data_IF_965420281739
#
_entry.id   IF_965420281739
#
_cell.length_a   1.000
_cell.length_b   1.000
_cell.length_c   1.000
_cell.angle_alpha   90.00
_cell.angle_beta   90.00
_cell.angle_gamma   90.00
#
_symmetry.space_group_name_H-M   'P 1'
#
loop_
_entity.id
_entity.type
_entity.pdbx_description
1 polymer ?
#
# COMPACT_ATOMS: atom_id res chain seq x y z
N UNK A 1 -68.47 48.70 26.39
CA UNK A 1 -66.85 49.73 26.00
C UNK A 1 -66.27 48.18 25.76
N UNK A 2 -65.18 48.20 24.85
CA UNK A 2 -63.89 47.48 24.44
C UNK A 2 -64.20 46.12 24.94
N UNK A 3 -63.58 45.03 24.23
CA UNK A 3 -62.97 44.69 23.06
C UNK A 3 -62.54 43.21 23.07
N UNK A 4 -62.87 42.69 21.77
CA UNK A 4 -62.01 41.12 21.13
C UNK A 4 -60.81 41.16 21.83
N UNK A 5 -60.62 39.36 22.30
CA UNK A 5 -59.70 38.77 21.03
C UNK A 5 -59.92 37.23 20.81
N UNK A 6 -60.25 36.55 19.76
CA UNK A 6 -59.77 35.52 19.32
C UNK A 6 -58.36 35.21 19.56
N UNK A 7 -57.87 33.76 20.07
CA UNK A 7 -57.14 33.31 19.31
C UNK A 7 -56.67 31.82 19.37
N UNK A 8 -57.10 31.10 18.56
CA UNK A 8 -56.27 29.56 18.11
C UNK A 8 -54.91 29.38 17.97
N UNK A 9 -54.68 28.72 18.87
CA UNK A 9 -53.15 27.86 18.91
C UNK A 9 -52.87 26.87 18.33
N UNK A 10 -52.42 27.04 17.25
CA UNK A 10 -52.37 26.04 15.95
C UNK A 10 -51.42 24.50 16.33
N UNK A 11 -51.85 23.03 15.64
CA UNK A 11 -50.96 22.35 15.69
C UNK A 11 -49.65 22.50 14.94
N UNK A 12 -48.71 22.27 15.74
CA UNK A 12 -47.30 22.40 15.43
C UNK A 12 -47.05 20.87 14.68
N UNK A 13 -46.58 20.68 13.11
CA UNK A 13 -46.48 19.46 12.50
C UNK A 13 -45.17 19.72 12.56
N UNK A 14 -43.94 19.17 13.38
CA UNK A 14 -42.76 18.70 12.80
C UNK A 14 -42.47 18.32 12.17
N UNK A 15 -42.18 18.68 10.70
CA UNK A 15 -41.42 17.98 9.68
C UNK A 15 -40.08 17.76 9.83
N UNK A 16 -39.99 16.74 9.95
CA UNK A 16 -38.42 15.96 10.02
C UNK A 16 -37.80 16.16 8.64
N UNK A 17 -36.92 16.93 9.03
CA UNK A 17 -35.92 17.41 7.50
C UNK A 17 -34.81 16.14 7.90
N UNK A 18 -35.10 14.81 6.99
CA UNK A 18 -33.69 13.84 7.01
C UNK A 18 -32.57 14.68 5.79
N UNK A 19 -31.80 15.49 6.71
CA UNK A 19 -30.14 16.26 6.01
C UNK A 19 -29.82 14.75 5.19
N UNK A 20 -29.92 14.51 3.98
CA UNK A 20 -28.70 13.29 3.48
C UNK A 20 -27.19 14.10 4.09
N UNK A 21 -26.75 13.10 5.15
CA UNK A 21 -25.37 13.32 5.02
C UNK A 21 -24.55 13.15 3.95
N UNK A 22 -23.62 13.84 3.62
CA UNK A 22 -23.07 13.08 2.18
C UNK A 22 -22.14 12.08 3.21
N UNK A 23 -22.14 10.89 2.61
CA UNK A 23 -20.97 10.08 3.03
C UNK A 23 -19.53 10.65 3.04
N UNK A 24 -19.18 10.48 3.83
CA UNK A 24 -17.30 10.79 4.01
C UNK A 24 -16.71 10.22 3.07
N UNK A 25 -15.88 10.01 2.24
CA UNK A 25 -15.01 9.63 1.46
C UNK A 25 -14.27 8.42 2.38
N UNK A 26 -14.43 7.46 2.30
CA UNK A 26 -14.08 6.45 2.96
C UNK A 26 -11.82 7.09 3.24
N UNK A 27 -11.76 7.24 4.30
CA UNK A 27 -9.79 7.55 4.36
C UNK A 27 -9.38 6.47 3.26
N UNK A 28 -8.37 6.75 2.69
CA UNK A 28 -7.33 5.94 2.10
C UNK A 28 -6.49 5.34 2.81
N UNK A 29 -6.38 4.12 3.31
CA UNK A 29 -5.79 3.32 3.80
C UNK A 29 -4.50 3.90 3.89
N UNK A 30 -3.85 4.20 4.70
CA UNK A 30 -2.46 4.70 4.55
C UNK A 30 -1.61 3.80 5.26
N UNK A 31 -1.60 2.86 5.34
CA UNK A 31 -0.84 1.81 5.72
C UNK A 31 -0.03 1.04 4.77
N UNK A 32 -0.52 1.14 2.99
CA UNK A 32 0.40 1.12 2.09
C UNK A 32 1.50 2.57 1.81
N UNK A 33 1.05 3.76 2.37
CA UNK A 33 1.90 4.84 1.73
C UNK A 33 3.15 4.94 1.95
N UNK A 34 3.82 5.32 0.98
CA UNK A 34 5.36 5.25 0.94
C UNK A 34 6.36 4.41 -0.05
N UNK A 35 7.57 4.17 0.14
CA UNK A 35 8.51 3.17 -0.76
C UNK A 35 8.60 2.27 0.41
N UNK A 36 8.30 0.88 -0.36
CA UNK A 36 8.81 -0.65 0.07
C UNK A 36 9.40 -0.95 -1.29
N UNK A 37 10.26 -2.05 -0.34
CA UNK A 37 11.41 -2.55 -1.43
C UNK A 37 11.58 -3.97 -0.24
N UNK A 38 11.56 -5.14 -1.75
CA UNK A 38 11.79 -6.47 -1.53
C UNK A 38 12.64 -7.27 -0.20
N UNK A 39 12.85 -7.90 -0.01
CA UNK A 39 13.59 -8.69 1.82
C UNK A 39 14.41 -8.99 0.39
N UNK A 40 15.84 -8.76 0.61
CA UNK A 40 16.63 -9.69 -0.63
C UNK A 40 16.91 -10.96 -0.35
N UNK A 41 16.72 -11.75 1.04
CA UNK A 41 17.51 -12.76 1.65
C UNK A 41 16.31 -13.67 1.74
N UNK A 42 14.40 -13.03 1.51
CA UNK A 42 13.45 -13.98 1.37
C UNK A 42 13.22 -14.66 0.31
N UNK A 43 12.57 -15.91 0.34
CA UNK A 43 12.47 -16.68 -0.90
C UNK A 43 11.18 -16.92 -1.39
N UNK A 44 10.69 -17.42 -2.22
CA UNK A 44 9.45 -17.49 -2.81
C UNK A 44 8.47 -18.31 -1.82
N UNK A 45 8.95 -19.01 -0.83
CA UNK A 45 7.83 -19.19 0.20
C UNK A 45 8.67 -19.20 2.19
N UNK A 46 9.67 -18.67 1.94
CA UNK A 46 10.74 -18.38 2.92
C UNK A 46 11.06 -17.35 3.35
N UNK A 47 10.34 -16.85 4.66
CA UNK A 47 10.78 -15.25 5.29
C UNK A 47 12.15 -15.07 4.94
N UNK A 48 12.58 -13.75 5.05
CA UNK A 48 14.09 -13.61 4.87
C UNK A 48 14.85 -13.61 6.51
N UNK A 49 15.74 -14.35 6.11
CA UNK A 49 16.83 -14.90 7.72
C UNK A 49 17.02 -13.73 8.58
N UNK A 50 17.60 -12.49 7.71
CA UNK A 50 17.66 -11.48 8.34
C UNK A 50 17.20 -10.01 8.93
N UNK A 51 15.78 -10.71 8.85
CA UNK A 51 14.44 -9.84 9.46
C UNK A 51 14.59 -8.50 8.16
N UNK A 52 14.86 -8.87 7.22
CA UNK A 52 14.90 -7.79 6.07
C UNK A 52 15.75 -6.74 6.44
N UNK A 53 16.67 -6.62 6.95
CA UNK A 53 17.56 -5.61 7.24
C UNK A 53 18.48 -5.43 5.64
N UNK A 54 18.61 -6.48 4.77
CA UNK A 54 18.94 -5.95 3.34
C UNK A 54 17.58 -6.15 2.66
N UNK A 55 17.93 -4.83 1.56
CA UNK A 55 16.85 -4.51 0.84
C UNK A 55 17.37 -5.07 -0.93
N UNK A 56 16.58 -6.04 -1.72
CA UNK A 56 16.72 -5.99 -3.21
C UNK A 56 16.74 -4.89 -3.57
N UNK A 57 17.50 -4.53 -4.87
CA UNK A 57 17.41 -3.77 -5.69
C UNK A 57 15.90 -3.28 -5.92
N UNK A 58 15.20 -3.82 -6.28
CA UNK A 58 13.85 -3.36 -6.76
C UNK A 58 12.63 -3.50 -5.57
N UNK A 59 11.81 -2.60 -5.90
CA UNK A 59 10.70 -2.03 -5.00
C UNK A 59 9.17 -1.81 -5.76
N UNK A 60 8.53 -0.76 -4.77
CA UNK A 60 7.31 0.16 -5.08
C UNK A 60 7.28 1.22 -4.33
N UNK A 61 6.88 1.54 -4.62
CA UNK A 61 6.06 3.51 -4.50
C UNK A 61 4.63 3.30 -4.04
N UNK A 62 3.54 3.17 -3.17
CA UNK A 62 2.42 3.61 -3.09
C UNK A 62 2.03 4.81 -2.54
N UNK A 63 1.55 5.65 -3.01
CA UNK A 63 0.84 7.18 -2.99
C UNK A 63 0.11 7.24 -3.97
N UNK A 64 -1.36 8.53 -3.35
CA UNK A 64 -2.14 8.57 -3.68
C UNK A 64 -2.96 7.90 -4.78
N UNK A 65 -3.43 6.67 -4.12
CA UNK A 65 -3.64 5.20 -4.85
C UNK A 65 -3.56 4.73 -5.74
N UNK A 66 -1.96 5.08 -6.40
CA UNK A 66 -1.24 4.60 -7.18
C UNK A 66 -0.08 3.89 -6.81
N UNK A 67 0.11 3.33 -7.83
CA UNK A 67 1.19 2.16 -7.42
C UNK A 67 2.44 2.79 -8.95
N UNK A 68 3.93 2.40 -7.76
CA UNK A 68 5.07 3.32 -8.52
C UNK A 68 6.12 2.47 -8.28
N UNK A 69 6.62 1.35 -9.84
CA UNK A 69 7.91 0.36 -9.43
C UNK A 69 8.73 1.40 -9.19
N UNK A 70 10.07 0.58 -8.12
CA UNK A 70 10.55 1.50 -8.14
C UNK A 70 12.00 0.65 -8.68
N UNK A 71 13.45 1.47 -8.69
CA UNK A 71 14.52 0.53 -8.51
C UNK A 71 15.52 1.35 -8.26
N UNK A 72 16.83 1.27 -7.27
CA UNK A 72 17.87 1.81 -6.69
C UNK A 72 18.83 1.59 -8.06
N UNK A 73 19.49 3.06 -8.49
CA UNK A 73 20.43 3.22 -9.39
C UNK A 73 22.18 3.17 -9.16
N UNK A 74 22.37 3.11 -7.71
CA UNK A 74 23.25 3.70 -6.74
C UNK A 74 23.44 2.57 -5.87
N UNK A 75 24.55 1.52 -6.23
CA UNK A 75 24.59 0.61 -4.79
C UNK A 75 26.13 0.29 -5.33
N UNK A 76 26.85 0.29 -3.97
CA UNK A 76 27.99 -0.66 -3.80
C UNK A 76 28.00 -1.48 -3.52
N UNK A 77 27.04 -1.84 -2.56
CA UNK A 77 27.07 -3.38 -1.68
C UNK A 77 27.42 -4.34 -2.35
N UNK A 78 28.25 -5.63 -1.62
CA UNK A 78 28.78 -6.69 -1.90
C UNK A 78 28.22 -7.91 -1.32
N UNK A 79 27.33 -7.66 -0.34
CA UNK A 79 26.91 -9.05 0.40
C UNK A 79 25.25 -8.84 0.13
N UNK A 80 25.37 -9.12 -1.48
CA UNK A 80 24.12 -9.21 -1.68
C UNK A 80 23.91 -10.92 -2.30
N UNK A 81 22.54 -11.46 -2.51
CA UNK A 81 22.58 -12.84 -2.64
C UNK A 81 23.13 -12.86 -3.80
N UNK A 82 23.86 -14.06 -3.94
CA UNK A 82 24.61 -14.94 -5.01
C UNK A 82 25.61 -13.59 -5.61
N UNK A 83 26.18 -13.04 -5.14
CA UNK A 83 27.47 -12.10 -5.05
C UNK A 83 27.35 -10.91 -6.24
N UNK A 84 25.88 -10.14 -6.52
CA UNK A 84 25.39 -9.73 -7.49
C UNK A 84 25.24 -8.28 -6.75
N UNK A 85 26.74 -8.12 -7.06
CA UNK A 85 27.27 -6.54 -6.53
C UNK A 85 26.27 -5.14 -6.88
N UNK A 86 25.85 -4.33 -5.99
CA UNK A 86 24.74 -3.44 -6.53
C UNK A 86 23.35 -3.89 -6.97
N UNK A 87 23.07 -4.76 -6.04
CA UNK A 87 21.60 -5.43 -6.37
C UNK A 87 20.73 -5.53 -5.29
N UNK A 88 21.37 -4.65 -4.11
CA UNK A 88 20.69 -4.78 -2.52
C UNK A 88 21.48 -3.72 -2.25
N UNK A 89 20.88 -3.04 -0.93
CA UNK A 89 21.10 -2.33 -0.46
C UNK A 89 21.02 -2.53 1.31
N UNK A 90 21.09 -1.88 2.30
CA UNK A 90 20.87 -2.29 4.04
C UNK A 90 19.87 -0.93 4.11
N UNK A 91 18.64 -1.52 4.67
CA UNK A 91 17.65 -1.07 4.83
C UNK A 91 18.08 0.26 5.62
N UNK A 92 18.79 0.50 6.98
CA UNK A 92 19.50 1.80 7.61
C UNK A 92 20.39 2.55 7.16
N UNK A 93 19.91 2.66 5.19
CA UNK A 93 20.94 3.58 4.64
C UNK A 93 20.11 4.63 4.43
N UNK A 94 21.06 6.01 5.12
CA UNK A 94 20.22 7.12 4.90
C UNK A 94 19.65 7.64 4.02
N UNK A 95 20.23 7.58 3.02
CA UNK A 95 19.95 7.93 1.40
C UNK A 95 19.64 7.23 0.37
N UNK A 96 19.10 7.05 -0.56
CA UNK A 96 19.18 6.04 -1.93
C UNK A 96 18.98 6.76 -2.66
N UNK A 97 19.28 6.38 -3.92
CA UNK A 97 18.33 7.20 -5.75
C UNK A 97 18.21 5.98 -6.27
N UNK A 98 17.10 6.65 -6.18
CA UNK A 98 16.40 5.53 -7.40
C UNK A 98 15.72 5.67 -8.85
N UNK A 99 15.27 5.28 -9.75
CA UNK A 99 14.45 5.60 -10.93
C UNK A 99 12.68 5.00 -10.46
N UNK A 100 12.06 5.33 -12.03
CA UNK A 100 10.91 5.19 -10.87
C UNK A 100 9.77 4.90 -12.09
N UNK A 101 8.78 4.40 -12.21
CA UNK A 101 7.87 3.80 -13.35
C UNK A 101 6.53 3.30 -13.11
N UNK A 102 5.70 4.21 -13.37
CA UNK A 102 4.26 4.39 -13.04
C UNK A 102 3.42 3.37 -13.33
N UNK A 103 2.72 2.09 -12.95
CA UNK A 103 2.14 0.97 -12.66
C UNK A 103 0.72 1.60 -12.74
N UNK A 104 0.25 2.38 -12.55
CA UNK A 104 -1.00 2.67 -12.52
C UNK A 104 -2.16 2.16 -10.91
N UNK A 105 -3.09 2.08 -10.90
CA UNK A 105 -4.03 2.22 -10.08
C UNK A 105 -3.88 0.39 -9.86
N UNK A 106 -3.95 0.84 -8.09
CA UNK A 106 -4.51 -1.04 -7.38
C UNK A 106 -5.01 -0.62 -6.61
N UNK A 107 -6.44 -2.16 -6.85
CA UNK A 107 -6.78 -2.34 -5.72
C UNK A 107 -6.44 -2.67 -4.53
N UNK A 108 -6.70 -2.08 -3.81
CA UNK A 108 -6.17 -1.74 -2.08
C UNK A 108 -7.52 -2.12 -1.08
N UNK A 109 -7.76 -3.38 -0.19
CA UNK A 109 -9.04 -3.57 0.40
C UNK A 109 -7.96 -3.64 2.14
N UNK A 110 -8.79 -3.86 3.30
CA UNK A 110 -7.99 -3.77 4.54
C UNK A 110 -7.02 -4.22 4.63
N UNK A 111 -7.29 -5.98 4.01
CA UNK A 111 -6.46 -6.85 4.68
C UNK A 111 -5.91 -7.77 2.95
N UNK A 112 -6.33 -6.93 2.30
CA UNK A 112 -6.02 -7.69 0.57
C UNK A 112 -5.61 -6.72 -0.53
N UNK A 113 -5.04 -7.16 -1.57
CA UNK A 113 -4.79 -6.51 -2.54
C UNK A 113 -5.57 -7.67 -3.98
N UNK A 114 -6.19 -6.87 -4.83
CA UNK A 114 -6.66 -6.99 -5.81
C UNK A 114 -5.68 -6.78 -7.13
N UNK A 115 -4.99 -7.64 -8.19
CA UNK A 115 -4.22 -7.53 -9.21
C UNK A 115 -5.23 -7.74 -10.25
N UNK A 116 -5.38 -7.23 -11.37
CA UNK A 116 -5.82 -8.03 -12.55
C UNK A 116 -4.32 -7.29 -13.91
N UNK A 117 -4.36 -8.69 -14.27
CA UNK A 117 -3.62 -8.89 -15.67
C UNK A 117 -4.21 -9.99 -16.20
N UNK A 118 -3.70 -10.12 -17.47
CA UNK A 118 -4.12 -11.37 -18.54
C UNK A 118 -5.47 -11.86 -18.22
N UNK A 119 -6.45 -10.62 -18.13
CA UNK A 119 -7.81 -11.38 -17.97
C UNK A 119 -8.41 -12.36 -16.62
N UNK A 120 -7.44 -12.13 -15.75
CA UNK A 120 -7.38 -12.81 -14.43
C UNK A 120 -7.28 -11.82 -13.54
N UNK A 121 -7.83 -11.67 -12.17
CA UNK A 121 -7.60 -11.13 -11.01
C UNK A 121 -7.37 -12.16 -10.22
N UNK A 122 -5.47 -11.32 -9.51
CA UNK A 122 -5.33 -12.41 -8.32
C UNK A 122 -5.45 -11.38 -7.05
N UNK A 123 -6.11 -12.23 -6.34
CA UNK A 123 -6.53 -11.53 -4.63
C UNK A 123 -5.30 -12.34 -3.91
N UNK A 124 -3.78 -11.04 -3.16
CA UNK A 124 -3.37 -10.73 -2.12
C UNK A 124 -4.14 -10.73 -0.91
N UNK A 125 -3.41 -11.59 -0.03
CA UNK A 125 -3.54 -11.30 1.19
C UNK A 125 -2.49 -10.54 1.48
N UNK A 126 -1.82 -9.82 2.91
CA UNK A 126 -1.42 -9.62 3.49
C UNK A 126 -1.27 -10.12 5.11
N UNK A 127 0.28 -9.57 5.81
CA UNK A 127 0.09 -9.36 6.86
C UNK A 127 1.23 -9.20 8.04
N UNK A 128 1.17 -7.95 8.73
CA UNK A 128 2.49 -7.31 9.09
C UNK A 128 3.01 -8.18 10.40
N UNK A 129 4.28 -8.06 9.84
CA UNK A 129 5.30 -8.66 11.30
C UNK A 129 6.46 -6.98 12.09
N UNK A 130 6.83 -7.74 13.01
CA UNK A 130 8.15 -6.43 13.51
C UNK A 130 8.76 -5.84 12.54
N UNK A 131 9.28 -6.41 11.59
CA UNK A 131 10.33 -6.17 10.45
C UNK A 131 9.89 -6.34 9.00
N UNK A 132 8.85 -7.12 8.33
CA UNK A 132 8.43 -6.47 7.35
C UNK A 132 6.69 -7.94 6.89
N UNK A 133 6.11 -7.20 5.72
CA UNK A 133 4.96 -7.44 5.63
C UNK A 133 5.31 -8.30 4.51
N UNK A 134 4.26 -9.50 4.76
CA UNK A 134 4.32 -10.70 4.38
C UNK A 134 2.90 -10.90 2.84
N UNK A 135 3.05 -10.83 2.19
CA UNK A 135 2.09 -10.92 1.35
C UNK A 135 1.87 -12.06 0.13
N UNK A 136 1.12 -12.69 0.17
CA UNK A 136 0.75 -14.45 -0.18
C UNK A 136 -0.57 -14.17 -0.98
N UNK A 137 -0.57 -14.71 -2.41
CA UNK A 137 -1.79 -15.17 -3.39
C UNK A 137 -3.07 -16.15 -2.82
N UNK A 138 -4.01 -16.01 -2.50
CA UNK A 138 -5.10 -16.69 -2.38
C UNK A 138 -5.01 -18.24 -3.03
N UNK A 139 -5.76 -19.01 -2.98
CA UNK A 139 -5.38 -20.49 -3.79
C UNK A 139 -6.34 -20.59 -4.69
N UNK A 140 -6.92 -19.77 -5.36
CA UNK A 140 -7.82 -19.80 -6.48
C UNK A 140 -6.70 -18.55 -7.59
N UNK A 141 -5.47 -19.17 -8.03
CA UNK A 141 -4.71 -18.51 -8.75
C UNK A 141 -4.22 -18.42 -10.10
N UNK A 142 -4.61 -16.93 -10.31
CA UNK A 142 -4.18 -16.77 -11.43
C UNK A 142 -2.71 -17.66 -12.11
N UNK A 143 -2.86 -18.37 -13.46
CA UNK A 143 -1.40 -18.74 -13.19
C UNK A 143 0.24 -17.99 -13.42
N UNK A 144 0.10 -16.83 -13.70
CA UNK A 144 0.83 -15.55 -13.09
C UNK A 144 1.72 -15.62 -11.72
N UNK A 145 0.97 -15.38 -10.93
CA UNK A 145 0.84 -15.59 -9.77
C UNK A 145 1.59 -16.29 -9.04
N UNK A 146 1.24 -17.50 -9.86
CA UNK A 146 2.41 -18.66 -9.23
C UNK A 146 1.76 -18.78 -7.56
N UNK A 147 2.86 -19.57 -6.97
CA UNK A 147 2.50 -19.87 -5.25
C UNK A 147 3.61 -18.76 -4.55
N UNK A 148 3.50 -17.78 -5.14
CA UNK A 148 4.73 -16.73 -4.62
C UNK A 148 4.59 -15.75 -3.62
N UNK A 149 5.33 -15.98 -2.35
CA UNK A 149 5.37 -15.09 -1.18
C UNK A 149 5.88 -13.55 -1.84
N UNK A 150 5.73 -12.46 -1.12
CA UNK A 150 6.18 -11.29 -1.25
C UNK A 150 7.17 -10.72 -0.01
N UNK A 151 8.18 -10.53 0.78
CA UNK A 151 8.47 -9.77 1.89
C UNK A 151 9.05 -8.51 1.69
N UNK A 152 8.16 -7.75 2.07
CA UNK A 152 9.21 -6.37 1.88
C UNK A 152 9.00 -5.37 3.09
N UNK A 153 9.59 -4.53 3.36
CA UNK A 153 9.46 -3.44 4.16
C UNK A 153 9.41 -1.76 3.76
N UNK A 154 9.17 -1.01 4.61
CA UNK A 154 9.54 0.42 4.18
C UNK A 154 10.27 0.97 4.43
N UNK A 155 11.35 1.92 3.32
CA UNK A 155 12.72 2.45 3.46
C UNK A 155 11.90 4.01 3.97
N UNK A 156 12.61 4.40 5.36
CA UNK A 156 12.10 5.60 5.96
C UNK A 156 13.29 6.39 5.82
N UNK A 157 14.72 6.62 4.76
CA UNK A 157 15.63 7.25 4.33
C UNK A 157 15.08 8.21 3.19
N UNK A 158 16.04 9.01 3.15
CA UNK A 158 16.03 10.07 2.36
C UNK A 158 16.09 9.44 0.72
N UNK A 159 15.05 9.93 -0.08
CA UNK A 159 15.12 9.00 -1.63
C UNK A 159 15.30 10.52 -2.50
N UNK A 160 16.08 10.42 -3.61
CA UNK A 160 16.69 10.95 -4.52
C UNK A 160 15.99 10.22 -5.99
N UNK A 161 15.00 11.03 -7.05
CA UNK A 161 14.70 10.44 -7.97
C UNK A 161 15.71 10.43 -9.28
N UNK A 162 16.25 9.66 -9.98
CA UNK A 162 16.54 10.04 -10.90
C UNK A 162 15.61 10.38 -12.20
N UNK A 163 15.79 11.41 -13.18
CA UNK A 163 15.00 11.68 -14.36
C UNK A 163 15.37 10.86 -15.35
#
# INVERSE_FOLDING_TARGET
>A
MTGHLRTMIAATMLAALTVMMPGLPAAADDSWGGTWFTCEFARSQTPPDDECAMFDDEGFRFSNGRFTYVRITKSDETACRGEKVGQCFRRDRPAITISTSDRGKLDLGPERIRVKYLFCTQTFYFKDTEHYREIWPDEDRCFWARKRHFYIARYDGEITERQ
#
